data_IF_660884160136
#
_entry.id   IF_660884160136
#
_cell.length_a   1.000
_cell.length_b   1.000
_cell.length_c   1.000
_cell.angle_alpha   90.00
_cell.angle_beta   90.00
_cell.angle_gamma   90.00
#
_symmetry.space_group_name_H-M   'P 1'
#
loop_
_entity.id
_entity.type
_entity.pdbx_description
1 polymer ?
#
# COMPACT_ATOMS: atom_id res chain seq x y z
N UNK A 1 8.62 -84.84 85.89
CA UNK A 1 8.13 -84.57 83.68
C UNK A 1 8.60 -82.94 83.48
N UNK A 2 9.32 -82.39 83.29
CA UNK A 2 9.53 -82.82 81.48
C UNK A 2 8.38 -82.39 80.67
N UNK A 3 8.48 -81.33 79.59
CA UNK A 3 9.43 -80.79 79.30
C UNK A 3 8.83 -79.44 78.46
N UNK A 4 9.71 -78.09 78.58
CA UNK A 4 9.79 -76.67 77.43
C UNK A 4 9.66 -77.03 76.14
N UNK A 5 9.00 -76.50 75.37
CA UNK A 5 9.33 -76.32 74.22
C UNK A 5 9.22 -74.55 73.52
N UNK A 6 10.30 -74.01 73.38
CA UNK A 6 10.39 -72.63 73.21
C UNK A 6 9.72 -72.41 71.46
N UNK A 7 9.25 -71.17 71.35
CA UNK A 7 9.11 -70.64 70.11
C UNK A 7 9.45 -69.10 70.48
N UNK A 8 10.64 -68.56 69.77
CA UNK A 8 11.14 -66.60 69.47
C UNK A 8 10.13 -66.54 68.98
N UNK A 9 8.96 -65.44 69.31
CA UNK A 9 8.47 -64.47 68.51
C UNK A 9 9.08 -63.64 67.95
N UNK A 10 8.95 -63.58 66.37
CA UNK A 10 9.30 -63.05 65.39
C UNK A 10 9.52 -61.42 65.19
N UNK A 11 10.17 -60.63 65.07
CA UNK A 11 10.52 -59.33 65.26
C UNK A 11 9.49 -58.21 64.55
N UNK A 12 8.69 -57.94 65.56
CA UNK A 12 7.55 -57.16 64.93
C UNK A 12 7.66 -55.92 64.09
N UNK A 13 6.79 -56.21 62.94
CA UNK A 13 7.37 -55.02 61.99
C UNK A 13 7.53 -53.59 61.95
N UNK A 14 8.66 -52.50 61.85
CA UNK A 14 8.18 -50.97 61.83
C UNK A 14 7.36 -50.45 61.96
N UNK A 15 7.02 -49.89 63.28
CA UNK A 15 5.18 -49.11 63.22
C UNK A 15 6.06 -47.72 63.18
N UNK A 16 4.70 -47.06 61.76
CA UNK A 16 4.37 -46.60 60.98
C UNK A 16 4.03 -45.21 61.65
N UNK A 17 4.50 -44.12 62.44
CA UNK A 17 4.14 -43.43 63.30
C UNK A 17 3.14 -42.49 62.88
N UNK A 18 1.69 -42.80 62.85
CA UNK A 18 0.75 -41.97 62.69
C UNK A 18 0.83 -40.68 62.99
N UNK A 19 1.59 -39.32 62.48
CA UNK A 19 1.52 -38.01 63.44
C UNK A 19 0.31 -37.93 63.26
N UNK A 20 -0.73 -37.29 64.10
CA UNK A 20 -1.95 -36.45 64.42
C UNK A 20 -1.82 -35.45 63.36
N UNK A 21 -2.57 -35.38 62.52
CA UNK A 21 -2.37 -33.91 61.26
C UNK A 21 -2.40 -33.00 62.65
N UNK A 22 -1.56 -32.07 62.68
CA UNK A 22 -1.64 -30.75 63.85
C UNK A 22 -2.92 -30.18 63.54
N UNK A 23 -3.74 -30.27 64.88
CA UNK A 23 -5.13 -29.08 64.61
C UNK A 23 -4.77 -27.46 64.22
N UNK A 24 -5.06 -27.41 63.11
CA UNK A 24 -5.16 -25.93 62.58
C UNK A 24 -5.85 -24.95 64.15
N UNK A 25 -4.51 -23.99 64.19
CA UNK A 25 -5.09 -23.32 65.13
C UNK A 25 -5.85 -22.28 65.16
N UNK A 26 -6.91 -22.16 65.94
CA UNK A 26 -8.03 -20.88 65.96
C UNK A 26 -7.34 -19.57 65.44
N UNK A 27 -6.28 -19.76 65.80
CA UNK A 27 -5.80 -17.62 65.15
C UNK A 27 -5.46 -18.16 63.74
N UNK A 28 -4.84 -18.81 62.94
CA UNK A 28 -4.56 -19.54 61.86
C UNK A 28 -6.02 -19.11 61.35
N UNK A 29 -7.22 -19.90 61.59
CA UNK A 29 -8.08 -19.88 60.70
C UNK A 29 -8.44 -18.46 60.55
N UNK A 30 -8.77 -17.87 61.39
CA UNK A 30 -9.00 -15.69 61.74
C UNK A 30 -8.23 -15.42 60.61
N UNK A 31 -6.77 -15.89 60.67
CA UNK A 31 -5.64 -15.05 59.56
C UNK A 31 -6.07 -15.74 58.44
N UNK A 32 -6.31 -16.48 58.13
CA UNK A 32 -6.90 -17.50 56.63
C UNK A 32 -7.78 -16.30 56.18
N UNK A 33 -9.17 -15.98 56.97
CA UNK A 33 -10.32 -15.45 56.57
C UNK A 33 -10.19 -13.94 56.34
N UNK A 34 -9.73 -13.18 57.11
CA UNK A 34 -9.06 -11.94 57.34
C UNK A 34 -8.24 -12.29 55.66
N UNK A 35 -6.96 -13.10 55.56
CA UNK A 35 -6.90 -12.48 54.12
C UNK A 35 -7.33 -13.27 53.07
N UNK A 36 -8.64 -13.86 53.01
CA UNK A 36 -9.27 -14.42 52.07
C UNK A 36 -10.17 -12.85 51.76
N UNK A 37 -11.14 -12.10 52.63
CA UNK A 37 -11.65 -11.04 52.46
C UNK A 37 -10.63 -10.18 52.18
N UNK A 38 -9.62 -9.93 52.65
CA UNK A 38 -8.89 -8.55 51.72
C UNK A 38 -8.41 -9.07 50.30
N UNK A 39 -8.04 -10.26 50.01
CA UNK A 39 -8.12 -10.98 48.85
C UNK A 39 -9.45 -10.67 47.82
N UNK A 40 -10.59 -11.09 48.82
CA UNK A 40 -11.64 -10.63 47.59
C UNK A 40 -12.04 -9.37 48.12
N UNK A 41 -11.91 -8.64 48.76
CA UNK A 41 -11.99 -7.12 48.02
C UNK A 41 -10.78 -6.76 47.23
N UNK A 42 -10.04 -6.92 47.36
CA UNK A 42 -8.72 -6.17 46.65
C UNK A 42 -9.13 -6.51 44.74
N UNK A 43 -9.75 -7.93 44.65
CA UNK A 43 -10.18 -8.30 43.04
C UNK A 43 -11.61 -7.68 43.06
N UNK A 44 -11.99 -7.45 43.68
CA UNK A 44 -13.46 -6.46 43.92
C UNK A 44 -13.30 -5.41 43.21
N UNK A 45 -12.20 -4.19 44.07
CA UNK A 45 -11.64 -3.23 43.57
C UNK A 45 -11.08 -3.17 42.28
N UNK A 46 -10.29 -4.09 42.01
CA UNK A 46 -9.54 -4.24 40.78
C UNK A 46 -10.68 -4.34 39.50
N UNK A 47 -12.04 -4.91 39.70
CA UNK A 47 -12.35 -5.33 39.02
C UNK A 47 -13.76 -4.09 38.75
N UNK A 48 -13.98 -3.47 39.50
CA UNK A 48 -15.32 -2.44 39.72
C UNK A 48 -14.42 -1.07 38.95
N UNK A 49 -13.16 -0.48 39.86
CA UNK A 49 -12.62 0.40 39.52
C UNK A 49 -11.07 0.57 38.33
N UNK A 50 -10.52 -0.36 38.75
CA UNK A 50 -9.31 -0.39 37.99
C UNK A 50 -8.88 -0.70 36.68
N UNK A 51 -10.05 -1.69 35.98
CA UNK A 51 -10.09 -2.29 34.87
C UNK A 51 -10.79 -1.90 34.48
N UNK A 52 -12.38 -0.86 34.55
CA UNK A 52 -12.83 0.05 33.98
C UNK A 52 -11.95 1.10 33.19
N UNK A 53 -11.31 1.13 33.84
CA UNK A 53 -10.77 2.73 34.11
C UNK A 53 -9.28 2.21 33.01
N UNK A 54 -8.90 1.10 32.87
CA UNK A 54 -7.98 0.85 32.01
C UNK A 54 -8.31 0.74 30.13
N UNK A 55 -9.51 0.50 30.56
CA UNK A 55 -10.31 -0.01 29.37
C UNK A 55 -10.77 1.38 28.89
N UNK A 56 -11.24 2.28 29.62
CA UNK A 56 -11.61 3.80 29.11
C UNK A 56 -10.50 4.17 28.77
N UNK A 57 -9.48 4.25 29.40
CA UNK A 57 -8.22 4.89 28.63
C UNK A 57 -7.47 4.53 27.25
N UNK A 58 -7.90 3.04 27.01
CA UNK A 58 -7.13 2.55 25.91
C UNK A 58 -8.51 2.61 24.92
N UNK A 59 -9.59 2.81 25.22
CA UNK A 59 -10.77 3.28 24.37
C UNK A 59 -10.26 5.09 23.79
N UNK A 60 -9.67 5.52 24.84
CA UNK A 60 -9.65 7.06 24.76
C UNK A 60 -8.43 7.28 23.63
N UNK A 61 -7.23 6.89 23.77
CA UNK A 61 -6.34 6.13 22.89
C UNK A 61 -6.50 5.94 21.59
N UNK A 62 -7.28 5.01 21.45
CA UNK A 62 -8.15 4.43 20.36
C UNK A 62 -9.16 5.42 19.60
N UNK A 63 -9.91 5.90 20.24
CA UNK A 63 -10.55 6.87 19.21
C UNK A 63 -9.62 8.12 18.72
N UNK A 64 -8.73 8.71 19.72
CA UNK A 64 -8.04 9.72 19.25
C UNK A 64 -6.83 9.15 17.36
N UNK A 65 -6.89 8.08 17.11
CA UNK A 65 -5.92 7.49 16.39
C UNK A 65 -7.20 6.99 15.84
N UNK A 66 -8.27 6.62 15.54
CA UNK A 66 -9.62 6.50 14.55
C UNK A 66 -10.08 7.80 14.04
N UNK A 67 -9.94 8.92 15.08
CA UNK A 67 -10.39 10.28 14.70
C UNK A 67 -9.18 10.55 13.59
N UNK A 68 -8.10 10.32 13.43
CA UNK A 68 -6.59 10.96 13.07
C UNK A 68 -6.85 9.91 11.46
N UNK A 69 -7.02 9.08 11.68
CA UNK A 69 -7.43 7.84 10.77
C UNK A 69 -8.38 8.17 9.85
N UNK A 70 -9.45 8.48 10.06
CA UNK A 70 -11.07 9.33 9.37
C UNK A 70 -10.64 10.22 8.85
N UNK A 71 -9.73 11.02 9.49
CA UNK A 71 -9.36 12.92 8.59
C UNK A 71 -8.60 12.63 7.33
N UNK A 72 -7.48 11.56 7.41
CA UNK A 72 -6.71 11.36 6.42
C UNK A 72 -7.05 10.52 5.43
N UNK A 73 -8.18 9.40 5.41
CA UNK A 73 -8.82 9.03 5.08
C UNK A 73 -9.84 9.56 4.20
N UNK A 74 -10.68 10.95 4.42
CA UNK A 74 -10.91 12.28 3.70
C UNK A 74 -10.46 12.95 2.98
N UNK A 75 -9.26 13.35 3.38
CA UNK A 75 -8.63 13.69 2.76
C UNK A 75 -7.41 13.58 1.22
N UNK A 76 -6.78 12.45 1.68
CA UNK A 76 -6.52 11.01 1.30
C UNK A 76 -7.65 10.77 -0.72
N UNK A 77 -8.96 10.44 0.05
CA UNK A 77 -10.05 9.92 -0.80
C UNK A 77 -10.40 11.18 -1.92
N UNK A 78 -10.38 12.50 -1.29
CA UNK A 78 -10.42 13.90 -2.14
C UNK A 78 -9.42 14.52 -2.56
N UNK A 79 -7.88 13.97 -2.31
CA UNK A 79 -6.98 13.97 -3.51
C UNK A 79 -6.48 12.48 -4.53
N UNK A 80 -6.63 11.68 -4.10
CA UNK A 80 -7.17 10.54 -5.23
C UNK A 80 -7.72 11.16 -6.18
N UNK A 81 -8.79 11.31 -6.27
CA UNK A 81 -10.34 11.63 -7.52
C UNK A 81 -9.54 13.05 -7.76
N UNK A 82 -9.34 13.66 -7.49
CA UNK A 82 -8.31 14.72 -8.40
C UNK A 82 -7.58 14.75 -8.91
N UNK A 83 -6.54 13.74 -8.28
CA UNK A 83 -5.02 13.37 -9.29
C UNK A 83 -6.15 12.39 -10.48
N UNK A 84 -6.96 11.64 -10.54
CA UNK A 84 -7.40 10.66 -11.39
C UNK A 84 -8.81 11.60 -12.11
N UNK A 85 -9.03 12.40 -11.91
CA UNK A 85 -9.90 13.27 -12.65
C UNK A 85 -9.02 14.16 -13.88
N UNK A 86 -7.94 14.71 -13.26
CA UNK A 86 -7.25 15.13 -14.20
C UNK A 86 -6.03 14.28 -15.24
N UNK A 87 -6.10 12.99 -14.56
CA UNK A 87 -5.55 12.42 -15.45
C UNK A 87 -5.92 11.57 -16.46
N UNK A 88 -7.89 11.10 -16.33
CA UNK A 88 -9.09 11.98 -16.73
C UNK A 88 -8.75 11.69 -18.26
N UNK A 89 -8.16 13.24 -19.03
CA UNK A 89 -8.32 13.39 -20.31
C UNK A 89 -7.21 12.93 -21.03
N UNK A 90 -6.27 12.35 -20.04
CA UNK A 90 -5.08 11.94 -21.29
C UNK A 90 -3.79 12.82 -20.41
N UNK A 91 -2.45 12.28 -19.54
CA UNK A 91 -1.99 13.08 -18.94
C UNK A 91 -0.65 13.78 -20.14
N UNK A 92 -0.63 13.32 -21.42
CA UNK A 92 -0.02 13.76 -22.31
C UNK A 92 -1.22 15.29 -22.68
N UNK A 93 -0.12 15.98 -22.73
CA UNK A 93 -0.88 17.63 -23.25
C UNK A 93 -1.12 18.13 -22.05
N UNK A 94 -0.81 17.53 -20.68
CA UNK A 94 -0.97 18.71 -19.28
C UNK A 94 0.22 18.83 -19.64
N UNK A 95 0.74 20.65 -18.94
CA UNK A 95 1.65 21.31 -18.84
C UNK A 95 2.49 20.79 -18.09
N UNK A 96 3.53 21.21 -18.14
CA UNK A 96 4.92 21.02 -17.00
C UNK A 96 4.81 21.20 -15.67
N UNK A 97 3.91 22.78 -15.42
CA UNK A 97 3.37 22.83 -14.22
C UNK A 97 2.54 21.79 -13.34
N UNK A 98 1.21 22.00 -14.68
CA UNK A 98 0.17 20.87 -14.30
C UNK A 98 0.90 19.38 -13.49
N UNK A 99 1.43 18.71 -14.76
CA UNK A 99 2.53 17.53 -14.14
C UNK A 99 3.20 17.42 -12.88
N UNK A 100 3.83 18.74 -12.47
CA UNK A 100 4.95 19.04 -11.41
C UNK A 100 3.77 19.27 -10.01
N UNK A 101 2.97 20.01 -10.17
CA UNK A 101 1.59 20.10 -8.98
C UNK A 101 1.06 18.21 -8.96
N UNK A 102 0.52 17.71 -9.58
CA UNK A 102 -0.15 16.62 -9.86
C UNK A 102 0.63 15.38 -9.02
N UNK A 103 2.52 15.64 -9.67
CA UNK A 103 2.77 15.10 -8.74
C UNK A 103 3.46 15.11 -7.51
N UNK A 104 3.61 16.62 -6.68
CA UNK A 104 3.53 16.54 -5.28
C UNK A 104 2.17 16.53 -4.69
N UNK A 105 1.57 16.30 -5.20
CA UNK A 105 0.45 16.03 -5.19
C UNK A 105 0.28 14.25 -4.52
N UNK A 106 0.38 13.74 -5.56
CA UNK A 106 0.09 12.43 -5.89
C UNK A 106 1.10 11.29 -4.33
N UNK A 107 2.18 12.25 -4.19
CA UNK A 107 3.67 12.13 -3.54
C UNK A 107 3.03 12.44 -1.53
N UNK A 108 2.52 13.60 -1.60
CA UNK A 108 1.32 13.66 -0.70
C UNK A 108 0.66 12.94 0.40
N UNK A 109 -0.33 12.67 -1.42
CA UNK A 109 -1.71 11.84 -0.90
C UNK A 109 -0.74 10.30 -0.45
N UNK A 110 0.16 9.83 -1.06
CA UNK A 110 1.00 8.39 -0.97
C UNK A 110 1.65 8.55 0.40
N UNK A 111 2.01 9.72 0.84
CA UNK A 111 2.48 9.51 2.41
C UNK A 111 1.13 10.29 3.09
N UNK A 112 0.35 10.97 3.04
CA UNK A 112 -1.28 10.75 4.10
C UNK A 112 -2.09 9.47 4.64
N UNK A 113 -1.53 8.35 3.46
CA UNK A 113 -2.26 7.54 3.21
C UNK A 113 -1.80 6.12 4.10
N UNK A 114 0.24 6.63 3.86
CA UNK A 114 0.63 5.50 4.76
C UNK A 114 0.74 6.26 6.06
N UNK A 115 0.64 7.20 6.49
CA UNK A 115 0.20 7.98 8.18
C UNK A 115 -0.97 7.16 8.18
N UNK A 116 -2.02 7.33 7.64
CA UNK A 116 -3.32 6.74 8.12
C UNK A 116 -3.43 5.43 8.25
N UNK A 117 -2.86 4.71 7.88
CA UNK A 117 -2.51 3.02 7.88
C UNK A 117 -1.62 2.99 9.06
N UNK A 118 -0.78 3.92 9.53
CA UNK A 118 -0.35 3.74 10.87
C UNK A 118 -1.25 3.75 12.00
N UNK A 119 -1.87 5.00 12.22
CA UNK A 119 -3.00 5.13 12.98
C UNK A 119 -3.95 4.13 13.02
N UNK A 120 -4.34 3.48 11.72
CA UNK A 120 -5.22 2.00 11.89
C UNK A 120 -4.51 1.26 12.96
N UNK A 121 -2.96 0.96 12.11
CA UNK A 121 -2.69 -0.10 13.17
C UNK A 121 -2.48 0.37 14.64
N UNK A 122 -1.74 1.70 14.95
CA UNK A 122 -1.84 2.13 16.06
C UNK A 122 -3.53 1.74 17.04
N UNK A 123 -4.91 2.28 16.17
CA UNK A 123 -5.88 1.71 16.98
C UNK A 123 -5.92 0.60 16.86
N UNK A 124 -5.92 -0.27 16.46
CA UNK A 124 -6.04 -2.09 16.15
C UNK A 124 -5.06 -2.65 17.06
N UNK A 125 -3.74 -2.38 17.78
CA UNK A 125 -3.15 -2.18 18.95
C UNK A 125 -3.71 -2.25 19.92
N UNK A 126 -4.11 -1.23 20.32
CA UNK A 126 -4.73 -0.41 21.65
C UNK A 126 -6.52 -1.58 21.82
N UNK A 127 -7.09 -1.94 20.36
CA UNK A 127 -8.14 -2.27 20.73
C UNK A 127 -7.62 -4.04 21.08
N UNK A 128 -6.72 -4.59 20.42
CA UNK A 128 -6.08 -5.88 20.96
C UNK A 128 -5.87 -6.01 22.35
N UNK A 129 -5.12 -4.83 22.92
CA UNK A 129 -4.52 -4.88 24.24
C UNK A 129 -5.99 -4.60 25.16
N UNK A 130 -7.28 -3.93 24.61
CA UNK A 130 -8.27 -4.01 25.38
C UNK A 130 -8.89 -5.29 25.23
N UNK A 131 -9.00 -6.02 24.19
CA UNK A 131 -9.61 -7.55 23.92
C UNK A 131 -8.81 -8.64 24.91
N UNK A 132 -7.61 -8.13 25.16
CA UNK A 132 -6.78 -9.36 25.31
C UNK A 132 -6.36 -9.15 27.08
N UNK A 133 -7.53 -8.24 27.83
CA UNK A 133 -7.33 -7.88 29.42
C UNK A 133 -7.33 -9.00 30.24
N UNK A 134 -7.09 -9.32 31.08
CA UNK A 134 -7.51 -10.56 32.08
C UNK A 134 -8.58 -10.39 32.57
N UNK A 135 -9.61 -11.36 33.00
CA UNK A 135 -11.01 -11.11 33.58
C UNK A 135 -11.82 -10.80 32.89
N UNK A 136 -11.76 -10.31 32.08
CA UNK A 136 -12.75 -9.71 30.55
C UNK A 136 -13.79 -10.88 30.27
N UNK A 137 -14.93 -10.83 30.21
CA UNK A 137 -16.13 -11.83 30.25
C UNK A 137 -16.94 -11.76 29.15
N UNK A 138 -16.20 -10.68 28.37
CA UNK A 138 -16.68 -10.24 26.53
C UNK A 138 -16.14 -9.40 26.26
N UNK A 139 -16.09 -9.22 25.01
CA UNK A 139 -14.69 -7.91 24.66
C UNK A 139 -15.79 -6.23 25.04
N UNK A 140 -15.05 -5.49 24.73
CA UNK A 140 -15.32 -4.15 25.44
C UNK A 140 -16.00 -3.53 24.14
N UNK A 141 -16.82 -2.65 24.77
CA UNK A 141 -18.15 -2.13 23.71
C UNK A 141 -17.50 -1.20 22.55
N UNK A 142 -16.70 -0.47 22.36
CA UNK A 142 -15.87 0.32 21.73
C UNK A 142 -15.25 -1.03 20.64
N UNK A 143 -14.69 -2.02 20.91
CA UNK A 143 -13.99 -2.86 19.94
C UNK A 143 -15.39 -3.43 19.54
N UNK A 144 -16.19 -3.67 19.62
CA UNK A 144 -17.25 -4.09 18.65
C UNK A 144 -17.51 -2.89 17.94
N UNK A 145 -17.44 -2.20 17.95
CA UNK A 145 -18.18 -1.12 17.13
C UNK A 145 -17.16 -0.49 16.32
N UNK A 146 -16.24 -0.39 16.77
CA UNK A 146 -14.72 0.35 15.73
C UNK A 146 -14.68 -0.80 14.71
N UNK A 147 -13.96 -2.14 15.43
CA UNK A 147 -13.61 -3.39 14.34
C UNK A 147 -14.32 -3.24 12.67
N UNK A 148 -15.47 -2.90 12.51
CA UNK A 148 -15.78 -2.54 11.03
C UNK A 148 -15.23 -1.36 10.62
N UNK A 149 -15.48 -0.22 11.19
CA UNK A 149 -14.76 0.92 10.64
C UNK A 149 -13.33 1.03 10.43
N UNK A 150 -12.68 0.46 11.33
CA UNK A 150 -10.92 0.66 11.04
C UNK A 150 -10.84 -0.64 10.29
N UNK A 151 -11.78 -1.62 9.55
CA UNK A 151 -11.39 -2.46 8.77
C UNK A 151 -11.91 -1.71 7.03
N UNK A 152 -13.09 -0.82 7.33
CA UNK A 152 -13.37 0.19 6.41
C UNK A 152 -12.39 0.88 5.83
N UNK A 153 -11.90 2.20 6.62
CA UNK A 153 -10.50 2.76 6.50
C UNK A 153 -9.46 1.64 6.23
N UNK A 154 -8.99 0.40 6.64
CA UNK A 154 -7.71 0.09 5.99
C UNK A 154 -8.44 0.13 4.74
N UNK A 155 -9.61 -0.89 3.94
CA UNK A 155 -9.54 -1.16 3.08
C UNK A 155 -9.72 -0.08 1.47
N UNK A 156 -10.20 1.44 2.14
CA UNK A 156 -10.24 2.64 1.50
C UNK A 156 -8.81 3.19 1.41
N UNK A 157 -7.73 3.22 2.50
CA UNK A 157 -6.67 3.57 2.13
C UNK A 157 -5.36 3.35 1.38
N UNK A 158 -5.64 1.32 1.70
CA UNK A 158 -4.78 0.77 0.45
C UNK A 158 -5.25 0.81 -0.68
N UNK A 159 -6.34 1.37 -1.04
CA UNK A 159 -6.90 1.08 -2.37
C UNK A 159 -6.50 2.63 -2.76
N UNK A 160 -6.67 3.82 -2.18
CA UNK A 160 -6.26 4.81 -2.70
C UNK A 160 -4.76 5.03 -2.51
N UNK A 161 -4.01 4.30 -1.59
CA UNK A 161 -2.71 4.38 -1.47
C UNK A 161 -2.02 3.85 -2.67
N UNK A 162 -2.74 2.48 -3.68
CA UNK A 162 -2.28 2.17 -4.36
C UNK A 162 -2.70 3.25 -5.71
N UNK A 163 -3.77 4.07 -6.09
CA UNK A 163 -3.75 4.84 -7.16
C UNK A 163 -2.95 6.14 -6.67
N UNK A 164 -2.79 6.25 -5.47
CA UNK A 164 -1.84 7.44 -5.63
C UNK A 164 -0.10 6.95 -5.80
N UNK A 165 0.37 5.67 -5.83
CA UNK A 165 1.26 4.91 -6.17
C UNK A 165 1.23 5.17 -7.65
N UNK A 166 0.11 4.61 -8.49
CA UNK A 166 -0.16 5.06 -9.61
C UNK A 166 0.39 5.67 -10.47
N UNK A 167 -0.68 7.04 -9.95
CA UNK A 167 -0.59 8.25 -10.00
C UNK A 167 1.29 8.74 -10.54
N UNK A 168 1.85 8.46 -9.37
CA UNK A 168 2.88 9.06 -8.96
C UNK A 168 4.14 8.07 -10.19
N UNK A 169 3.91 7.27 -10.29
CA UNK A 169 4.65 6.31 -11.40
C UNK A 169 4.63 6.76 -13.01
N UNK A 170 2.63 7.24 -13.34
CA UNK A 170 2.08 7.70 -14.68
C UNK A 170 2.85 9.01 -15.14
N UNK A 171 2.56 9.90 -13.99
CA UNK A 171 2.85 11.13 -14.16
C UNK A 171 4.46 11.45 -14.88
N UNK A 172 5.60 11.18 -14.24
CA UNK A 172 6.99 11.36 -14.77
C UNK A 172 6.94 10.22 -16.25
N UNK A 173 6.29 9.54 -16.53
CA UNK A 173 5.87 8.89 -18.04
C UNK A 173 5.39 9.70 -18.83
N UNK A 174 4.19 10.51 -18.26
CA UNK A 174 3.60 11.96 -19.27
C UNK A 174 4.96 12.94 -19.47
N UNK A 175 5.44 13.15 -17.89
CA UNK A 175 6.02 14.22 -18.68
C UNK A 175 7.88 13.88 -19.87
N UNK A 176 8.03 12.69 -19.36
CA UNK A 176 8.95 12.30 -20.69
C UNK A 176 8.38 12.20 -22.00
N UNK A 177 7.31 11.71 -21.97
CA UNK A 177 6.56 11.91 -23.23
C UNK A 177 6.40 13.39 -24.09
N UNK A 178 6.15 14.18 -23.15
CA UNK A 178 6.02 15.34 -23.25
C UNK A 178 7.34 15.74 -24.01
N UNK A 179 8.86 16.01 -23.38
CA UNK A 179 9.78 15.59 -23.61
C UNK A 179 10.31 15.48 -25.14
N UNK A 180 9.90 14.05 -24.99
CA UNK A 180 10.20 13.19 -26.55
C UNK A 180 9.46 13.92 -27.65
N UNK A 181 8.31 14.36 -27.47
CA UNK A 181 7.47 14.78 -28.53
C UNK A 181 8.41 15.85 -28.83
N UNK A 182 9.07 16.73 -27.92
CA UNK A 182 10.03 17.78 -28.21
C UNK A 182 11.17 17.91 -29.29
N UNK A 183 11.76 16.65 -28.56
CA UNK A 183 13.08 16.17 -29.15
C UNK A 183 12.39 15.23 -30.69
N UNK A 184 11.55 14.46 -30.85
CA UNK A 184 10.91 14.27 -31.83
C UNK A 184 10.77 15.39 -33.06
N UNK A 185 10.68 16.46 -33.01
CA UNK A 185 10.54 17.65 -33.42
C UNK A 185 12.10 18.57 -34.41
N UNK A 186 12.53 18.27 -33.34
CA UNK A 186 14.14 18.48 -33.77
C UNK A 186 14.87 17.38 -34.03
N UNK A 187 14.44 16.07 -33.90
CA UNK A 187 15.24 15.55 -35.15
C UNK A 187 14.56 15.37 -36.70
N UNK A 188 13.52 15.63 -36.35
CA UNK A 188 12.63 15.61 -37.89
C UNK A 188 13.16 17.35 -38.49
N UNK A 189 13.48 18.37 -38.16
CA UNK A 189 14.32 19.35 -38.17
C UNK A 189 15.33 19.22 -39.06
N UNK A 190 16.09 18.31 -37.79
CA UNK A 190 17.92 17.54 -38.19
C UNK A 190 17.70 16.89 -39.95
N UNK A 191 16.74 15.67 -40.36
CA UNK A 191 16.25 15.51 -41.02
C UNK A 191 16.21 15.87 -42.43
N UNK A 192 15.10 17.02 -42.18
CA UNK A 192 14.72 17.92 -43.19
C UNK A 192 15.91 18.66 -43.95
N UNK A 193 17.22 19.37 -42.52
CA UNK A 193 18.11 20.05 -42.81
C UNK A 193 19.15 18.89 -43.55
N UNK A 194 18.95 17.67 -43.58
CA UNK A 194 19.96 16.88 -44.04
C UNK A 194 20.96 16.68 -43.31
N UNK A 195 20.99 17.46 -41.54
CA UNK A 195 21.81 17.39 -40.97
C UNK A 195 22.83 15.87 -40.62
N UNK A 196 22.69 15.01 -41.02
CA UNK A 196 22.59 13.51 -40.60
C UNK A 196 23.81 13.23 -39.29
N UNK A 197 24.73 13.95 -39.04
CA UNK A 197 25.66 13.61 -38.04
C UNK A 197 24.97 13.90 -36.70
N UNK A 198 24.08 15.70 -36.86
CA UNK A 198 23.15 15.55 -35.48
C UNK A 198 21.91 15.35 -35.34
N UNK A 199 21.36 14.35 -36.82
CA UNK A 199 20.13 13.17 -36.46
C UNK A 199 20.46 12.26 -35.92
N UNK A 200 21.94 11.25 -36.13
CA UNK A 200 22.14 10.10 -35.64
C UNK A 200 21.97 10.44 -34.23
N UNK A 201 22.86 11.26 -33.77
CA UNK A 201 23.11 11.98 -32.07
C UNK A 201 22.01 12.24 -31.65
N UNK A 202 20.79 13.02 -32.31
CA UNK A 202 19.77 12.69 -31.64
C UNK A 202 19.04 11.91 -31.75
N UNK A 203 18.77 11.16 -32.54
CA UNK A 203 18.31 10.14 -32.38
C UNK A 203 18.67 8.74 -31.14
N UNK A 204 20.03 8.52 -30.85
CA UNK A 204 20.61 7.77 -29.97
C UNK A 204 20.40 8.64 -29.17
N UNK A 205 20.50 9.71 -28.62
CA UNK A 205 19.74 9.72 -27.04
C UNK A 205 18.32 9.89 -26.84
N UNK A 206 17.51 9.76 -28.08
CA UNK A 206 15.66 9.80 -27.51
C UNK A 206 15.75 7.92 -27.45
N UNK A 207 16.42 7.57 -28.49
CA UNK A 207 16.17 5.72 -28.08
C UNK A 207 16.97 5.58 -26.60
N UNK A 208 17.60 5.92 -26.18
CA UNK A 208 18.08 5.43 -24.55
C UNK A 208 16.71 5.89 -24.00
N UNK A 209 16.47 7.58 -23.95
CA UNK A 209 15.25 8.02 -23.03
C UNK A 209 13.80 7.25 -23.52
N UNK A 210 13.67 6.91 -24.87
CA UNK A 210 12.31 5.99 -24.77
C UNK A 210 12.58 4.27 -24.25
N UNK A 211 13.68 4.09 -24.39
CA UNK A 211 14.12 2.67 -23.42
C UNK A 211 13.42 2.68 -21.95
N UNK A 212 13.91 3.67 -21.67
CA UNK A 212 13.98 3.68 -19.81
C UNK A 212 12.66 3.71 -19.16
N UNK A 213 11.64 4.37 -20.48
CA UNK A 213 10.45 4.43 -20.43
C UNK A 213 9.24 2.65 -20.38
N UNK A 214 10.24 1.83 -21.04
CA UNK A 214 9.41 0.49 -21.76
C UNK A 214 9.16 -0.36 -20.70
N UNK A 215 10.21 -0.24 -19.60
CA UNK A 215 10.17 -0.90 -18.53
C UNK A 215 8.87 -0.52 -17.57
N UNK A 216 8.64 0.43 -17.16
CA UNK A 216 7.80 1.17 -16.13
C UNK A 216 6.64 1.27 -16.88
N UNK A 217 6.25 1.57 -18.63
CA UNK A 217 4.92 1.12 -18.70
C UNK A 217 4.64 -0.33 -19.29
N UNK A 218 5.54 -1.47 -18.92
CA UNK A 218 4.89 -2.16 -19.15
C UNK A 218 4.63 -3.10 -17.58
N UNK A 219 4.84 -1.86 -16.39
CA UNK A 219 4.72 -2.57 -15.12
C UNK A 219 3.11 -2.55 -14.87
N UNK A 220 2.27 -3.41 -14.23
CA UNK A 220 0.73 -3.38 -14.29
C UNK A 220 0.22 -2.16 -12.86
N UNK A 221 0.92 -2.17 -12.34
CA UNK A 221 1.07 -1.23 -10.83
C UNK A 221 0.86 0.34 -11.12
N UNK A 222 1.70 0.44 -12.69
CA UNK A 222 1.53 2.10 -12.98
C UNK A 222 0.16 2.36 -13.63
N UNK A 223 -0.84 1.78 -13.77
CA UNK A 223 -2.17 1.58 -14.42
C UNK A 223 -2.24 2.45 -15.51
N UNK A 224 -0.87 2.24 -16.83
CA UNK A 224 -0.86 2.71 -17.73
C UNK A 224 -1.76 2.32 -18.32
N UNK A 225 -2.56 3.20 -19.47
CA UNK A 225 -3.36 2.63 -20.75
C UNK A 225 -2.65 2.03 -21.66
N UNK A 226 -2.42 0.80 -22.19
CA UNK A 226 -1.66 -0.42 -22.88
C UNK A 226 -1.31 0.21 -24.30
N UNK A 227 -2.57 1.01 -24.56
CA UNK A 227 -1.83 2.11 -25.98
C UNK A 227 -1.05 3.12 -25.86
N UNK A 228 -0.64 3.58 -24.53
CA UNK A 228 0.36 4.29 -24.98
C UNK A 228 1.86 3.80 -24.44
N UNK A 229 1.28 2.42 -24.10
CA UNK A 229 2.97 1.89 -24.20
C UNK A 229 3.09 0.96 -25.82
N UNK A 230 2.21 0.80 -26.22
CA UNK A 230 2.39 0.61 -27.98
C UNK A 230 2.86 2.10 -28.14
N UNK A 231 2.17 3.35 -27.98
CA UNK A 231 2.97 4.11 -28.45
C UNK A 231 4.46 4.74 -28.17
N UNK A 232 4.46 4.56 -26.92
CA UNK A 232 6.13 4.53 -26.77
C UNK A 232 6.71 3.27 -27.98
N UNK A 233 6.28 2.37 -27.93
CA UNK A 233 7.19 1.13 -28.45
C UNK A 233 7.35 1.56 -30.16
N UNK A 234 6.02 2.40 -30.38
CA UNK A 234 6.16 3.20 -31.67
C UNK A 234 7.44 4.02 -32.31
N UNK A 235 7.41 5.08 -30.63
CA UNK A 235 8.29 5.81 -30.80
C UNK A 235 9.27 5.68 -30.93
N UNK A 236 9.47 4.47 -30.16
CA UNK A 236 11.02 3.77 -30.40
C UNK A 236 11.51 3.59 -32.00
N UNK A 237 10.18 2.47 -32.15
CA UNK A 237 10.85 2.54 -33.72
C UNK A 237 10.96 3.50 -34.80
N UNK A 238 10.83 4.64 -34.79
CA UNK A 238 10.68 5.76 -35.35
C UNK A 238 11.98 6.49 -35.30
N UNK A 239 12.39 6.42 -34.23
CA UNK A 239 13.75 6.86 -33.90
C UNK A 239 14.72 6.21 -33.73
N UNK A 240 15.03 4.91 -34.05
CA UNK A 240 16.03 3.66 -34.31
C UNK A 240 15.69 3.77 -36.08
N UNK A 241 14.82 3.49 -36.26
CA UNK A 241 14.80 3.75 -38.35
C UNK A 241 15.29 5.20 -38.60
N UNK A 242 15.18 6.46 -38.07
CA UNK A 242 15.79 7.66 -37.95
C UNK A 242 17.07 7.49 -38.04
N UNK A 243 17.73 7.12 -36.63
CA UNK A 243 19.33 6.67 -36.72
C UNK A 243 19.85 6.02 -37.91
N UNK A 244 19.28 4.81 -38.45
CA UNK A 244 20.00 3.96 -39.22
C UNK A 244 19.70 4.95 -40.87
N UNK A 245 18.62 5.68 -41.09
CA UNK A 245 18.61 6.66 -42.19
C UNK A 245 20.02 7.59 -42.28
N UNK A 246 19.75 7.88 -41.18
CA UNK A 246 21.07 9.13 -40.96
C UNK A 246 22.30 8.62 -40.97
N UNK A 247 22.65 7.64 -40.45
CA UNK A 247 24.01 6.57 -40.61
C UNK A 247 24.19 6.42 -42.05
N UNK A 248 23.06 6.24 -42.87
CA UNK A 248 23.45 5.27 -44.17
C UNK A 248 23.68 6.64 -45.09
N UNK A 249 22.80 7.90 -44.94
CA UNK A 249 23.10 8.97 -45.53
C UNK A 249 24.30 9.72 -45.27
N UNK A 250 24.92 9.50 -44.00
CA UNK A 250 26.62 9.93 -43.63
C UNK A 250 27.23 9.05 -44.27
N UNK A 251 27.03 7.65 -44.64
CA UNK A 251 27.80 7.00 -45.38
C UNK A 251 27.78 6.88 -46.81
N UNK A 252 26.91 7.83 -46.88
CA UNK A 252 26.95 8.08 -49.09
C UNK A 252 26.32 6.58 -49.20
N UNK A 253 25.38 5.89 -48.63
CA UNK A 253 24.74 4.54 -48.86
C UNK A 253 23.61 4.54 -49.54
N UNK A 254 23.31 5.29 -50.75
CA UNK A 254 22.06 5.79 -51.56
C UNK A 254 21.20 4.39 -51.46
N UNK A 255 20.98 3.39 -52.10
CA UNK A 255 19.93 2.17 -51.67
C UNK A 255 20.12 1.86 -50.28
N UNK A 256 20.70 1.72 -49.30
CA UNK A 256 20.43 1.59 -47.77
C UNK A 256 19.29 2.90 -47.34
N UNK A 257 20.19 3.93 -47.69
CA UNK A 257 19.21 4.99 -47.30
C UNK A 257 17.81 5.00 -47.75
N UNK A 258 17.71 4.54 -49.03
CA UNK A 258 16.44 4.76 -49.81
C UNK A 258 15.19 3.69 -49.13
N UNK A 259 16.13 2.73 -48.52
CA UNK A 259 15.24 1.82 -47.76
C UNK A 259 14.79 2.20 -46.25
N UNK A 260 15.82 2.49 -45.59
CA UNK A 260 15.44 3.31 -44.21
C UNK A 260 14.69 4.66 -44.70
N UNK A 261 14.71 5.27 -45.34
CA UNK A 261 13.53 6.12 -45.32
C UNK A 261 12.38 5.81 -45.56
N UNK A 262 12.16 4.33 -45.93
CA UNK A 262 9.97 3.98 -46.59
C UNK A 262 10.60 2.90 -45.22
N UNK A 263 11.41 2.69 -44.24
CA UNK A 263 11.12 2.30 -43.09
C UNK A 263 10.34 2.88 -42.10
N UNK A 264 11.14 4.08 -42.15
CA UNK A 264 11.10 5.21 -41.64
C UNK A 264 9.65 6.08 -41.83
N UNK A 265 9.23 6.08 -42.92
CA UNK A 265 7.74 6.48 -43.05
C UNK A 265 6.51 5.53 -42.59
N UNK A 266 6.99 4.29 -42.89
CA UNK A 266 6.50 3.53 -41.99
C UNK A 266 6.09 3.18 -40.75
N UNK A 267 7.36 3.34 -39.87
CA UNK A 267 7.02 4.18 -38.25
C UNK A 267 6.49 5.41 -37.97
N UNK A 268 6.78 6.04 -38.93
CA UNK A 268 5.96 7.28 -38.62
C UNK A 268 4.34 7.02 -38.57
N UNK A 269 3.84 6.50 -39.66
CA UNK A 269 2.69 6.07 -39.76
C UNK A 269 2.16 5.29 -38.65
N UNK A 270 2.68 4.32 -38.24
CA UNK A 270 2.29 3.47 -37.16
C UNK A 270 2.23 4.67 -35.81
N UNK A 271 3.48 5.10 -35.07
CA UNK A 271 3.70 6.35 -34.48
C UNK A 271 2.42 7.20 -34.08
N UNK A 272 1.83 7.44 -35.50
CA UNK A 272 0.83 8.36 -35.48
C UNK A 272 -0.71 7.87 -35.09
N UNK A 273 -0.97 6.48 -35.99
CA UNK A 273 -2.08 5.99 -35.75
C UNK A 273 -2.14 5.19 -34.28
N UNK A 274 -0.99 5.16 -33.25
CA UNK A 274 -1.31 4.49 -31.84
C UNK A 274 -1.19 5.53 -30.82
N UNK A 275 -0.66 7.08 -31.14
CA UNK A 275 -1.47 8.08 -30.58
C UNK A 275 -2.54 8.31 -30.65
N UNK A 276 -3.32 8.46 -32.19
CA UNK A 276 -4.51 8.69 -32.35
C UNK A 276 -5.12 7.72 -31.15
N UNK A 277 -5.44 6.14 -31.47
CA UNK A 277 -5.94 5.81 -30.47
C UNK A 277 -5.44 5.46 -29.23
N UNK A 278 -4.64 5.74 -28.71
CA UNK A 278 -4.35 6.39 -27.21
C UNK A 278 -4.98 7.37 -26.74
N UNK A 279 -5.24 8.33 -27.46
CA UNK A 279 -6.05 9.39 -27.48
C UNK A 279 -7.31 9.36 -27.09
N UNK A 280 -7.91 8.45 -27.91
CA UNK A 280 -9.42 8.33 -28.39
C UNK A 280 -9.30 7.01 -26.79
N UNK A 281 -9.29 6.23 -26.58
CA UNK A 281 -9.18 4.86 -25.81
C UNK A 281 -8.94 5.69 -24.23
N UNK A 282 -8.16 6.30 -24.03
CA UNK A 282 -7.96 6.78 -23.12
C UNK A 282 -8.80 7.12 -21.50
N UNK A 283 -9.78 7.35 -22.23
CA UNK A 283 -11.14 7.88 -21.09
C UNK A 283 -11.64 6.21 -20.83
N UNK A 284 -12.29 5.38 -22.30
CA UNK A 284 -13.09 4.04 -22.10
C UNK A 284 -11.90 3.49 -21.10
N UNK A 285 -10.53 3.33 -21.28
CA UNK A 285 -9.56 2.53 -20.25
C UNK A 285 -10.00 2.86 -18.71
N UNK A 286 -9.40 4.54 -18.64
CA UNK A 286 -9.78 4.58 -17.19
C UNK A 286 -11.54 4.45 -16.76
N UNK A 287 -12.11 4.43 -17.29
CA UNK A 287 -13.44 4.40 -16.52
C UNK A 287 -14.01 2.68 -16.76
N UNK A 288 -12.92 1.14 -17.44
CA UNK A 288 -13.20 0.51 -17.33
C UNK A 288 -12.10 0.10 -16.61
N UNK A 289 -10.88 0.85 -15.72
CA UNK A 289 -9.92 0.42 -14.92
C UNK A 289 -9.65 1.03 -13.44
N UNK A 290 -9.85 2.10 -13.71
CA UNK A 290 -9.74 3.28 -12.83
C UNK A 290 -10.73 3.53 -11.85
N UNK A 291 -12.48 3.64 -12.46
CA UNK A 291 -13.41 3.96 -11.75
C UNK A 291 -13.58 3.36 -10.91
N UNK A 292 -13.80 1.49 -10.97
CA UNK A 292 -14.23 1.10 -10.16
C UNK A 292 -13.42 0.94 -8.76
N UNK A 293 -11.92 1.54 -8.68
CA UNK A 293 -11.22 1.19 -7.46
C UNK A 293 -11.54 2.58 -6.89
N UNK A 294 -11.59 3.68 -7.66
CA UNK A 294 -12.39 5.32 -6.86
C UNK A 294 -13.37 4.92 -6.45
N UNK A 295 -14.51 3.91 -6.81
CA UNK A 295 -15.70 4.13 -6.45
C UNK A 295 -15.69 2.65 -5.01
N UNK A 296 -14.81 2.00 -5.40
CA UNK A 296 -14.61 1.27 -3.82
C UNK A 296 -13.91 2.11 -3.35
N UNK A 297 -13.09 3.29 -3.37
CA UNK A 297 -12.48 4.15 -2.01
C UNK A 297 -13.30 5.03 -1.25
N UNK A 298 -14.26 5.34 -2.28
CA UNK A 298 -15.70 6.18 -1.51
C UNK A 298 -16.28 5.40 -0.85
N UNK A 299 -16.70 3.97 -1.32
CA UNK A 299 -17.47 3.33 -0.88
C UNK A 299 -16.94 3.02 0.35
N UNK A 300 -15.89 2.82 0.51
CA UNK A 300 -15.57 2.23 2.07
C UNK A 300 -15.01 3.31 2.70
N UNK A 301 -14.79 4.72 2.58
CA UNK A 301 -14.78 5.70 2.71
C UNK A 301 -16.04 6.54 3.56
N UNK A 302 -17.03 5.97 3.14
CA UNK A 302 -18.50 6.48 3.47
C UNK A 302 -19.02 5.36 4.24
N UNK A 303 -18.70 3.96 4.48
CA UNK A 303 -18.89 2.81 5.11
C UNK A 303 -17.86 3.27 6.87
N UNK A 304 -16.99 4.01 6.29
CA UNK A 304 -16.24 3.90 8.05
C UNK A 304 -16.44 5.80 8.38
N UNK A 305 -17.27 5.95 8.03
CA UNK A 305 -18.25 7.72 8.40
C UNK A 305 -19.35 7.61 8.92
N UNK A 306 -19.95 6.66 9.15
CA UNK A 306 -21.19 5.92 9.33
C UNK A 306 -21.13 4.86 10.69
#
# INVERSE_FOLDING_TARGET
MRYLFVALPRPAPGRRVFRPARRTSWGTRIFVFFVLVLAVGSIGAFLEVFLPQQIASLAKLEGSELQLARQQSGDVNTSVTTLWTDLSRGSIGLSDDQLATDLALAQRTEKSASDGLSHIQAAQAYMAQADGMPFQLHSPGFVTNDRPVLAHLQNSLNAANRLAGAAAVQIPIAQSMNQQLRSLSDLNNSLKARDWVGGARTAATLSAAVKLQQAPAANPETFLDPLWAHWIDATLAVVTAAQQLCLASAQNQAPLAQQDAAILQTARNQMAAAYGAAQTGAAAWQVKTVQPILDKVAHEAAAASS
#
